data_IF_571929881853
#
_entry.id   IF_571929881853
#
_cell.length_a   1.000
_cell.length_b   1.000
_cell.length_c   1.000
_cell.angle_alpha   90.00
_cell.angle_beta   90.00
_cell.angle_gamma   90.00
#
_symmetry.space_group_name_H-M   'P 1'
#
loop_
_entity.id
_entity.type
_entity.pdbx_description
1 polymer ?
#
# COMPACT_ATOMS: atom_id res chain seq x y z
N UNK A 1 20.64 28.24 -2.11
CA UNK A 1 19.12 28.95 -2.45
C UNK A 1 18.40 28.31 -3.20
N UNK A 2 18.64 27.13 -3.83
CA UNK A 2 17.41 26.56 -4.69
C UNK A 2 16.63 25.21 -4.31
N UNK A 3 15.85 24.94 -3.60
CA UNK A 3 15.37 23.56 -3.54
C UNK A 3 13.59 23.43 -3.12
N UNK A 4 13.09 24.36 -3.52
CA UNK A 4 11.52 24.19 -3.10
C UNK A 4 10.77 24.79 -4.45
N UNK A 5 11.23 25.21 -5.36
CA UNK A 5 10.61 25.79 -6.70
C UNK A 5 10.39 24.75 -7.57
N UNK A 6 11.24 23.38 -8.09
CA UNK A 6 11.18 22.13 -8.47
C UNK A 6 10.59 21.29 -8.55
N UNK A 7 9.81 20.83 -7.22
CA UNK A 7 9.42 20.07 -7.16
C UNK A 7 7.79 20.11 -6.73
N UNK A 8 7.39 22.08 -6.99
CA UNK A 8 6.38 22.11 -6.46
C UNK A 8 5.82 22.74 -8.25
N UNK A 9 6.82 22.48 -9.31
CA UNK A 9 6.46 22.85 -10.59
C UNK A 9 6.41 21.42 -11.05
N UNK A 10 6.42 20.40 -10.65
CA UNK A 10 6.17 18.58 -11.28
C UNK A 10 4.79 18.72 -10.68
N UNK A 11 4.81 18.81 -9.19
CA UNK A 11 3.25 18.46 -8.69
C UNK A 11 2.47 19.57 -9.50
N UNK A 12 2.25 20.41 -9.50
CA UNK A 12 1.74 21.26 -10.56
C UNK A 12 1.19 20.87 -11.92
N UNK A 13 2.20 20.82 -13.02
CA UNK A 13 2.33 19.78 -14.03
C UNK A 13 1.04 18.31 -14.04
N UNK A 14 1.36 17.88 -12.96
CA UNK A 14 1.02 16.57 -12.51
C UNK A 14 -0.47 16.65 -11.76
N UNK A 15 -0.86 18.19 -11.19
CA UNK A 15 -2.44 18.16 -10.92
C UNK A 15 -2.99 18.59 -12.53
N UNK A 16 -2.55 20.15 -13.08
CA UNK A 16 -2.98 20.09 -14.80
C UNK A 16 -3.39 18.72 -15.49
N UNK A 17 -2.34 17.66 -15.76
CA UNK A 17 -3.02 16.57 -16.48
C UNK A 17 -3.73 15.72 -15.94
N UNK A 18 -3.96 15.71 -14.53
CA UNK A 18 -5.25 15.22 -13.78
C UNK A 18 -6.18 15.60 -14.07
N UNK A 19 -6.30 17.11 -13.74
CA UNK A 19 -7.74 17.59 -13.95
C UNK A 19 -8.38 17.71 -15.33
N UNK A 20 -7.68 17.78 -16.18
CA UNK A 20 -7.98 16.69 -17.49
C UNK A 20 -8.57 15.31 -17.86
N UNK A 21 -8.08 14.92 -16.84
CA UNK A 21 -9.03 13.15 -16.70
C UNK A 21 -9.93 13.07 -15.62
N UNK A 22 -10.24 14.05 -15.11
CA UNK A 22 -11.15 14.41 -13.52
C UNK A 22 -10.28 13.11 -12.84
N UNK A 23 -9.06 13.48 -12.51
CA UNK A 23 -8.28 12.57 -11.80
C UNK A 23 -7.72 13.49 -10.15
N UNK A 24 -7.87 13.04 -8.84
CA UNK A 24 -7.76 14.22 -7.81
C UNK A 24 -6.52 13.05 -7.41
N UNK A 25 -5.00 13.86 -7.47
CA UNK A 25 -4.03 13.63 -6.71
C UNK A 25 -4.12 13.92 -5.00
N UNK A 26 -3.68 13.38 -3.79
CA UNK A 26 -3.18 13.54 -2.64
C UNK A 26 -1.97 13.17 -2.21
N UNK A 27 -0.90 13.65 -1.92
CA UNK A 27 -0.18 13.50 -1.03
C UNK A 27 0.30 14.66 -0.41
N UNK A 28 1.15 13.97 0.84
CA UNK A 28 1.61 15.06 1.87
C UNK A 28 3.36 14.67 1.97
N UNK A 29 3.88 16.19 1.94
CA UNK A 29 4.82 16.29 2.12
C UNK A 29 5.54 15.69 3.19
N UNK A 30 6.44 14.64 3.53
CA UNK A 30 6.95 14.20 5.09
C UNK A 30 8.35 15.16 5.10
N UNK A 31 8.92 15.55 6.25
CA UNK A 31 10.29 15.83 6.66
C UNK A 31 11.00 14.27 7.03
N UNK A 32 11.89 13.76 6.47
CA UNK A 32 12.80 12.89 7.47
C UNK A 32 13.31 13.74 8.51
N UNK A 33 13.81 13.08 9.69
CA UNK A 33 14.77 13.42 10.55
C UNK A 33 15.19 11.82 10.90
N UNK A 34 16.49 11.37 10.30
CA UNK A 34 16.86 10.42 10.72
C UNK A 34 17.67 10.47 11.97
N UNK A 35 18.28 9.60 12.73
CA UNK A 35 18.98 9.12 13.23
C UNK A 35 19.29 7.77 13.92
N UNK A 36 20.41 6.91 13.54
CA UNK A 36 20.91 5.50 13.79
C UNK A 36 20.84 5.00 15.47
N UNK A 37 21.40 3.52 15.64
CA UNK A 37 22.18 3.01 16.03
C UNK A 37 22.10 1.80 16.26
N UNK A 38 22.87 1.00 15.83
CA UNK A 38 23.14 -0.58 15.87
C UNK A 38 22.94 -1.99 17.07
N UNK A 39 22.57 -2.42 16.50
CA UNK A 39 23.11 -3.45 17.12
C UNK A 39 23.14 -5.19 16.31
N UNK A 40 23.94 -5.60 15.90
CA UNK A 40 24.13 -7.09 15.46
C UNK A 40 23.71 -8.87 16.09
N UNK A 41 23.80 -9.38 15.86
CA UNK A 41 23.34 -10.99 15.83
C UNK A 41 23.52 -11.42 16.81
N UNK A 42 22.16 -12.59 17.25
CA UNK A 42 22.43 -14.37 17.56
C UNK A 42 21.37 -14.96 17.56
N UNK A 43 21.36 -16.34 17.49
CA UNK A 43 20.73 -17.79 17.79
C UNK A 43 19.07 -18.00 17.46
N UNK A 44 19.87 -18.70 16.43
CA UNK A 44 18.58 -20.22 16.09
C UNK A 44 17.22 -20.51 15.90
N UNK A 45 17.38 -21.22 14.67
CA UNK A 45 16.20 -22.36 14.08
C UNK A 45 15.61 -23.50 15.45
N UNK A 46 14.15 -23.26 15.27
CA UNK A 46 13.69 -24.44 15.27
C UNK A 46 12.60 -24.57 14.84
N UNK A 47 12.41 -25.58 13.79
CA UNK A 47 11.22 -25.93 12.77
C UNK A 47 10.25 -26.69 13.40
N UNK A 48 8.93 -26.29 13.80
CA UNK A 48 8.29 -27.68 14.12
C UNK A 48 7.09 -27.34 12.87
N UNK A 49 6.61 -28.57 12.03
CA UNK A 49 5.96 -28.62 11.39
C UNK A 49 4.40 -28.90 11.80
N UNK A 50 3.32 -28.56 11.60
CA UNK A 50 1.66 -28.60 11.86
C UNK A 50 0.76 -28.18 10.65
N UNK A 51 0.36 -29.21 10.32
CA UNK A 51 -0.45 -28.95 9.13
C UNK A 51 -1.57 -28.13 9.25
N UNK A 52 -1.89 -27.55 8.13
CA UNK A 52 -2.90 -26.57 8.34
C UNK A 52 -4.31 -27.12 8.07
N UNK A 53 -5.30 -26.46 8.86
CA UNK A 53 -6.82 -27.16 8.40
C UNK A 53 -7.38 -26.38 7.06
N UNK A 54 -7.46 -26.68 5.94
CA UNK A 54 -8.60 -26.51 5.16
C UNK A 54 -9.85 -26.07 4.98
N UNK A 55 -10.42 -24.63 5.36
CA UNK A 55 -11.29 -24.02 5.47
C UNK A 55 -12.52 -23.91 4.11
N UNK A 56 -12.77 -24.65 4.22
CA UNK A 56 -13.95 -24.49 3.33
C UNK A 56 -15.26 -23.92 3.71
N UNK A 57 -15.48 -22.98 2.65
CA UNK A 57 -16.37 -21.90 2.93
C UNK A 57 -16.68 -20.50 3.70
N UNK A 58 -15.79 -19.72 3.86
CA UNK A 58 -15.39 -18.49 3.84
C UNK A 58 -16.20 -17.60 4.10
N UNK A 59 -17.88 -17.27 2.97
CA UNK A 59 -18.51 -16.41 2.86
C UNK A 59 -19.73 -16.08 3.98
N UNK A 60 -19.80 -17.40 4.96
CA UNK A 60 -21.65 -17.35 5.59
C UNK A 60 -20.87 -16.89 6.94
N UNK A 61 -20.01 -15.80 7.34
CA UNK A 61 -19.15 -15.81 8.77
C UNK A 61 -18.89 -14.34 8.64
N UNK A 62 -18.70 -13.83 7.19
CA UNK A 62 -17.97 -11.65 7.70
C UNK A 62 -18.76 -10.88 7.30
N UNK A 63 -19.54 -10.85 7.88
CA UNK A 63 -20.12 -9.51 8.08
C UNK A 63 -19.69 -8.06 7.32
N UNK A 64 -19.35 -7.50 6.75
CA UNK A 64 -18.50 -7.05 6.16
C UNK A 64 -19.12 -5.24 6.23
N UNK A 65 -20.61 -5.39 6.33
CA UNK A 65 -21.15 -4.15 6.91
C UNK A 65 -20.62 -3.55 8.40
N UNK A 66 -20.54 -4.82 8.79
CA UNK A 66 -20.38 -4.56 10.73
C UNK A 66 -19.20 -3.97 10.86
N UNK A 67 -18.46 -4.81 10.17
CA UNK A 67 -16.91 -4.61 10.06
C UNK A 67 -16.21 -2.89 9.54
N UNK A 68 -16.72 -2.46 9.02
CA UNK A 68 -16.66 -1.55 8.41
C UNK A 68 -17.42 -0.54 9.05
N UNK A 69 -18.61 -0.17 9.66
CA UNK A 69 -19.42 0.50 10.36
C UNK A 69 -18.53 0.63 11.78
N UNK A 70 -18.28 -0.52 12.58
CA UNK A 70 -16.87 -0.27 13.39
C UNK A 70 -16.04 0.12 13.53
N UNK A 71 -15.40 0.11 12.32
CA UNK A 71 -13.89 0.86 11.90
C UNK A 71 -14.06 2.58 11.66
N UNK A 72 -15.28 2.53 11.10
CA UNK A 72 -15.63 4.32 10.77
C UNK A 72 -16.14 4.66 12.39
N UNK A 73 -16.86 3.67 12.90
CA UNK A 73 -17.26 4.38 14.49
C UNK A 73 -15.76 5.04 15.84
N UNK A 74 -14.61 4.73 15.30
CA UNK A 74 -13.47 4.39 16.03
C UNK A 74 -12.56 5.82 15.83
N UNK A 75 -13.26 6.80 14.68
CA UNK A 75 -12.84 8.03 14.71
C UNK A 75 -12.05 8.70 15.31
N UNK A 76 -12.74 8.67 16.67
CA UNK A 76 -11.93 9.48 17.89
C UNK A 76 -11.39 8.79 18.88
N UNK A 77 -11.24 7.31 19.20
CA UNK A 77 -10.80 6.33 19.69
C UNK A 77 -9.01 6.61 20.18
N UNK A 78 -8.80 6.86 21.01
CA UNK A 78 -7.33 6.83 21.65
C UNK A 78 -6.93 5.57 21.70
N UNK A 79 -6.03 5.62 20.57
CA UNK A 79 -5.11 3.81 20.26
C UNK A 79 -5.54 3.22 21.66
N UNK A 80 -5.99 2.38 21.09
CA UNK A 80 -6.52 1.37 22.87
C UNK A 80 -5.66 0.06 22.50
N UNK A 81 -5.00 -0.61 23.46
CA UNK A 81 -5.14 -1.93 23.56
C UNK A 81 -5.07 -2.96 22.57
N UNK A 82 -6.76 -3.31 22.77
CA UNK A 82 -7.41 -4.00 21.81
C UNK A 82 -7.83 -3.07 20.48
N UNK A 83 -7.80 -3.84 19.32
CA UNK A 83 -8.52 -3.23 17.94
C UNK A 83 -9.65 -3.26 18.18
N UNK A 84 -10.55 -2.15 17.91
CA UNK A 84 -12.33 -1.77 18.38
C UNK A 84 -13.11 -2.58 17.65
N UNK A 85 -13.14 -3.80 18.19
CA UNK A 85 -13.93 -4.70 17.67
C UNK A 85 -14.79 -5.17 18.56
N UNK A 86 -14.60 -5.05 19.84
CA UNK A 86 -14.87 -5.24 21.20
C UNK A 86 -16.34 -4.43 21.81
N UNK A 87 -17.41 -5.84 22.04
CA UNK A 87 -18.45 -5.00 23.69
C UNK A 87 -17.80 -5.91 24.64
N UNK A 88 -17.57 -5.43 25.65
CA UNK A 88 -17.47 -6.00 27.23
C UNK A 88 -16.68 -6.43 27.58
N UNK A 89 -16.06 -6.20 28.52
CA UNK A 89 -14.55 -6.56 29.22
C UNK A 89 -14.01 -7.47 29.54
N UNK A 90 -15.42 -8.68 30.49
CA UNK A 90 -15.23 -9.65 30.86
C UNK A 90 -14.81 -11.40 30.22
N UNK A 91 -14.44 -11.06 29.01
CA UNK A 91 -14.01 -12.40 27.96
C UNK A 91 -12.86 -11.48 27.13
N UNK A 92 -12.25 -11.24 27.79
CA UNK A 92 -10.39 -10.92 27.24
C UNK A 92 -10.22 -11.62 26.20
N UNK A 93 -9.74 -12.83 26.65
CA UNK A 93 -8.42 -14.00 25.93
C UNK A 93 -9.78 -14.46 24.49
N UNK A 94 -11.02 -15.03 24.95
CA UNK A 94 -11.73 -15.22 23.87
C UNK A 94 -12.32 -14.56 22.90
N UNK A 95 -12.29 -12.76 23.14
CA UNK A 95 -12.90 -11.98 22.61
C UNK A 95 -10.99 -11.82 21.54
N UNK A 96 -9.79 -11.61 21.97
CA UNK A 96 -8.78 -11.54 21.31
C UNK A 96 -8.71 -12.65 20.40
N UNK A 97 -9.14 -14.27 20.80
CA UNK A 97 -8.62 -14.71 19.51
C UNK A 97 -10.17 -14.92 18.32
N UNK A 98 -11.42 -14.23 18.62
CA UNK A 98 -12.48 -13.93 17.80
C UNK A 98 -11.72 -12.98 17.26
N UNK A 99 -10.97 -11.91 16.99
CA UNK A 99 -10.61 -10.82 16.86
C UNK A 99 -9.84 -11.29 15.65
N UNK A 100 -8.95 -12.09 16.44
CA UNK A 100 -7.48 -12.69 15.25
C UNK A 100 -8.48 -13.12 14.20
N UNK A 101 -9.82 -14.44 14.64
CA UNK A 101 -10.27 -15.13 13.26
C UNK A 101 -10.53 -13.73 12.14
N UNK A 102 -11.81 -13.20 12.80
CA UNK A 102 -11.88 -12.05 12.09
C UNK A 102 -10.58 -11.02 11.06
N UNK A 103 -10.05 -10.80 11.52
CA UNK A 103 -9.14 -10.44 10.99
C UNK A 103 -8.21 -11.38 9.55
N UNK A 104 -7.99 -12.57 10.13
CA UNK A 104 -7.47 -13.89 9.24
C UNK A 104 -8.71 -14.03 8.20
N UNK A 105 -9.66 -13.89 8.51
CA UNK A 105 -10.86 -14.37 7.18
C UNK A 105 -10.91 -12.32 6.21
N UNK A 106 -10.68 -11.86 6.86
CA UNK A 106 -10.59 -10.38 6.03
C UNK A 106 -9.59 -10.36 4.71
N UNK A 107 -8.54 -10.84 5.25
CA UNK A 107 -6.87 -11.21 4.66
C UNK A 107 -7.67 -11.92 3.60
N UNK A 108 -7.98 -12.93 4.20
CA UNK A 108 -8.21 -14.78 2.79
C UNK A 108 -9.02 -14.18 1.71
N UNK A 109 -10.32 -13.09 2.27
CA UNK A 109 -11.33 -13.05 1.61
C UNK A 109 -10.76 -11.52 0.17
N UNK A 110 -9.91 -11.00 0.95
CA UNK A 110 -9.17 -9.75 0.26
C UNK A 110 -7.92 -10.62 -0.25
N UNK A 111 -7.43 -11.32 -0.17
CA UNK A 111 -6.03 -12.06 -0.96
C UNK A 111 -7.16 -12.81 -1.94
N UNK A 112 -8.25 -13.12 -1.75
CA UNK A 112 -9.01 -14.17 -3.15
C UNK A 112 -9.23 -12.86 -4.32
N UNK A 113 -9.94 -11.55 -3.68
CA UNK A 113 -10.02 -10.48 -4.99
C UNK A 113 -9.08 -10.13 -5.46
N UNK A 114 -7.85 -10.05 -4.96
CA UNK A 114 -6.29 -9.44 -5.24
C UNK A 114 -5.84 -10.43 -6.28
N UNK A 115 -6.40 -11.50 -5.91
CA UNK A 115 -5.35 -12.82 -7.31
C UNK A 115 -6.50 -13.09 -8.43
N UNK A 116 -7.75 -12.75 -7.79
CA UNK A 116 -8.37 -12.70 -9.14
C UNK A 116 -8.81 -11.51 -10.55
N UNK A 117 -7.75 -10.48 -9.67
CA UNK A 117 -7.80 -9.38 -10.67
C UNK A 117 -6.30 -8.98 -11.05
N UNK A 118 -5.64 -8.46 -12.41
CA UNK A 118 -4.84 -8.70 -12.57
C UNK A 118 -3.55 -7.70 -12.27
N UNK A 119 -2.17 -8.15 -12.25
CA UNK A 119 -1.19 -7.56 -11.81
C UNK A 119 -0.94 -5.95 -11.67
N UNK A 120 -1.10 -5.98 -13.18
CA UNK A 120 -1.28 -4.27 -13.88
C UNK A 120 -3.00 -3.86 -13.99
N UNK A 121 -3.34 -3.18 -12.96
CA UNK A 121 -4.31 -2.37 -13.31
C UNK A 121 -4.84 -1.63 -14.38
N UNK A 122 -6.26 -1.88 -15.05
CA UNK A 122 -6.54 -1.07 -15.92
C UNK A 122 -7.76 -0.37 -15.53
N UNK A 123 -7.74 0.93 -15.60
CA UNK A 123 -9.19 1.46 -14.68
C UNK A 123 -9.67 2.80 -15.43
N UNK A 124 -10.86 2.83 -15.44
CA UNK A 124 -12.08 3.70 -16.21
C UNK A 124 -11.29 5.54 -15.46
N UNK A 125 -11.61 6.26 -16.04
CA UNK A 125 -11.04 8.06 -15.56
C UNK A 125 -12.29 7.99 -14.50
N UNK A 126 -12.28 8.98 -13.65
CA UNK A 126 -12.62 9.98 -12.40
C UNK A 126 -12.15 8.43 -11.47
N UNK A 127 -11.27 8.60 -10.71
CA UNK A 127 -10.80 8.02 -10.01
C UNK A 127 -9.95 9.02 -8.67
N UNK A 128 -9.81 8.58 -7.81
CA UNK A 128 -9.12 9.54 -6.97
C UNK A 128 -8.06 8.97 -6.20
N UNK A 129 -6.69 9.28 -6.22
CA UNK A 129 -5.71 8.64 -6.41
C UNK A 129 -4.79 9.56 -4.86
N UNK A 130 -4.45 8.35 -4.05
CA UNK A 130 -4.21 8.41 -3.12
C UNK A 130 -2.93 7.94 -2.69
N UNK A 131 -1.93 8.61 -1.99
CA UNK A 131 -0.45 8.78 -1.64
C UNK A 131 -0.26 7.60 -0.12
N UNK A 132 0.86 7.93 0.11
CA UNK A 132 1.17 7.36 2.00
C UNK A 132 0.08 7.68 2.63
N UNK A 133 0.26 6.17 3.48
CA UNK A 133 -1.20 6.76 4.80
C UNK A 133 -0.05 6.19 5.80
N UNK A 134 0.44 5.45 5.75
CA UNK A 134 1.46 4.99 6.85
C UNK A 134 0.80 4.68 8.23
N UNK A 135 -0.60 4.27 8.67
CA UNK A 135 -0.67 4.03 9.69
C UNK A 135 -1.55 5.49 10.24
N UNK A 136 -1.62 6.14 9.54
CA UNK A 136 -2.18 7.78 9.73
C UNK A 136 -3.82 7.59 9.68
N UNK A 137 -4.63 6.68 10.33
CA UNK A 137 -6.06 6.22 10.26
C UNK A 137 -6.56 7.34 10.56
N UNK A 138 -6.73 8.73 11.17
CA UNK A 138 -7.26 9.75 11.41
C UNK A 138 -7.13 10.49 9.95
N UNK A 139 -6.02 10.22 9.04
CA UNK A 139 -5.90 10.86 8.06
C UNK A 139 -5.91 10.32 7.25
N UNK A 140 -6.49 9.25 6.85
CA UNK A 140 -7.31 8.32 6.01
C UNK A 140 -8.95 8.97 5.79
N UNK A 141 -9.47 8.71 7.17
CA UNK A 141 -11.01 8.82 7.50
C UNK A 141 -11.07 10.40 6.87
N UNK A 142 -10.51 11.35 7.08
CA UNK A 142 -10.79 12.63 6.20
C UNK A 142 -10.16 12.82 4.83
N UNK A 143 -10.14 12.07 4.32
CA UNK A 143 -9.51 12.18 3.23
C UNK A 143 -10.83 11.18 2.26
N UNK A 144 -11.52 10.34 2.93
CA UNK A 144 -13.24 10.27 2.96
C UNK A 144 -14.07 11.32 3.12
N UNK A 145 -13.93 12.06 4.18
CA UNK A 145 -14.96 12.85 4.77
C UNK A 145 -14.41 13.85 3.57
N UNK A 146 -13.89 14.03 2.62
CA UNK A 146 -13.45 14.94 1.92
C UNK A 146 -13.82 14.84 0.55
N UNK A 147 -13.20 13.60 0.33
CA UNK A 147 -13.46 12.91 -1.19
C UNK A 147 -14.84 12.10 -1.27
N UNK A 148 -15.49 11.87 -0.45
CA UNK A 148 -16.94 10.77 -0.40
C UNK A 148 -16.48 9.35 -0.21
N UNK A 149 -17.08 8.87 1.00
CA UNK A 149 -16.95 7.59 1.36
C UNK A 149 -17.06 6.67 -0.28
N UNK A 150 -16.51 5.70 -0.59
CA UNK A 150 -16.89 4.01 -1.57
C UNK A 150 -18.27 3.37 -0.80
N UNK A 151 -19.50 3.45 -2.35
CA UNK A 151 -19.04 3.47 -3.29
C UNK A 151 -19.08 4.75 -4.24
N UNK A 152 -19.32 6.04 -3.33
CA UNK A 152 -20.02 7.16 -3.98
C UNK A 152 -18.81 7.53 -4.83
N UNK A 153 -17.72 7.38 -5.08
CA UNK A 153 -16.13 8.01 -5.05
C UNK A 153 -15.36 6.92 -5.21
N UNK A 154 -14.43 6.76 -6.40
CA UNK A 154 -13.90 5.63 -6.68
C UNK A 154 -12.59 5.88 -5.94
N UNK A 155 -11.62 4.91 -6.03
CA UNK A 155 -10.36 5.09 -5.41
C UNK A 155 -9.29 4.26 -5.95
N UNK A 156 -8.37 4.63 -6.18
CA UNK A 156 -6.90 4.23 -6.43
C UNK A 156 -5.73 4.43 -5.36
N UNK A 157 -5.41 3.44 -4.45
CA UNK A 157 -4.57 3.78 -3.62
C UNK A 157 -3.48 3.49 -4.14
N UNK A 158 -2.07 4.25 -3.68
CA UNK A 158 -0.48 3.75 -4.40
C UNK A 158 0.48 3.06 -3.37
N UNK A 159 0.08 2.63 -2.32
CA UNK A 159 0.82 1.62 -1.29
C UNK A 159 1.09 2.68 -0.10
N UNK A 160 1.88 1.60 0.61
CA UNK A 160 2.38 2.67 2.33
C UNK A 160 0.93 2.85 3.18
N UNK A 161 0.35 1.51 3.50
CA UNK A 161 -0.44 1.56 4.57
C UNK A 161 0.24 1.41 5.87
N UNK A 162 0.75 0.64 5.54
CA UNK A 162 1.19 0.67 7.29
C UNK A 162 2.27 0.93 7.33
N UNK A 163 3.44 0.72 8.74
CA UNK A 163 4.42 1.46 9.34
C UNK A 163 4.12 2.75 9.64
N UNK A 164 5.58 2.80 10.63
CA UNK A 164 5.41 4.82 11.28
C UNK A 164 4.25 5.25 12.03
N UNK A 165 3.37 5.14 11.56
CA UNK A 165 1.90 6.00 12.05
C UNK A 165 1.57 4.70 13.30
N UNK A 166 0.42 5.32 14.03
CA UNK A 166 0.16 4.47 15.46
C UNK A 166 -1.12 3.52 15.01
N UNK A 167 -1.57 3.35 13.87
CA UNK A 167 -3.24 2.89 13.50
C UNK A 167 -2.86 1.81 12.42
N UNK A 168 -1.87 1.56 12.28
CA UNK A 168 -1.88 0.84 11.11
C UNK A 168 -2.53 -0.74 10.55
N UNK A 169 -3.16 -1.40 11.92
CA UNK A 169 -4.13 -2.48 11.66
C UNK A 169 -5.73 -1.72 11.37
N UNK A 170 -6.11 -0.69 12.00
CA UNK A 170 -7.33 0.14 11.43
C UNK A 170 -7.48 0.40 9.96
N UNK A 171 -6.33 0.99 9.71
CA UNK A 171 -5.89 1.46 7.88
C UNK A 171 -5.78 0.26 7.03
N UNK A 172 -5.17 -0.60 7.19
CA UNK A 172 -5.15 -1.67 6.24
C UNK A 172 -6.24 -2.23 6.51
N UNK A 173 -6.79 -2.13 7.52
CA UNK A 173 -8.48 -3.48 7.78
C UNK A 173 -9.63 -2.64 7.22
N UNK A 174 -9.76 -1.59 7.23
CA UNK A 174 -10.66 -0.58 6.26
C UNK A 174 -10.17 -0.66 4.89
N UNK A 175 -9.39 -0.37 4.32
CA UNK A 175 -9.18 -0.42 2.97
C UNK A 175 -9.35 -2.23 2.68
N UNK A 176 -8.57 -3.10 3.23
CA UNK A 176 -8.89 -4.16 2.55
C UNK A 176 -10.71 -4.87 2.84
N UNK A 177 -11.90 -3.66 3.96
CA UNK A 177 -12.97 -4.22 3.86
C UNK A 177 -13.85 -3.44 2.75
N UNK A 178 -13.68 -2.06 1.95
CA UNK A 178 -13.54 -1.04 1.09
C UNK A 178 -13.19 -2.13 -0.26
N UNK A 179 -11.87 -3.08 -0.48
CA UNK A 179 -11.54 -3.71 -1.43
C UNK A 179 -12.60 -5.15 -1.49
N UNK A 180 -12.42 -5.74 -0.73
CA UNK A 180 -13.84 -6.83 -0.70
C UNK A 180 -15.04 -6.23 -1.12
N UNK A 181 -15.43 -5.19 -0.34
CA UNK A 181 -16.98 -4.72 -0.68
C UNK A 181 -17.31 -3.93 -2.32
N UNK A 182 -16.16 -3.50 -2.94
CA UNK A 182 -16.49 -2.58 -4.14
C UNK A 182 -15.38 -2.85 -5.03
N UNK A 183 -15.52 -4.06 -5.89
CA UNK A 183 -14.41 -4.69 -5.73
C UNK A 183 -13.99 -3.77 -7.21
N UNK A 184 -14.68 -3.04 -8.09
CA UNK A 184 -14.76 -2.36 -9.29
C UNK A 184 -14.60 -0.42 -8.85
N UNK A 185 -15.00 -0.36 -7.54
CA UNK A 185 -14.42 1.21 -7.29
C UNK A 185 -13.32 1.33 -6.39
N UNK A 186 -12.98 0.31 -5.80
CA UNK A 186 -11.91 0.65 -4.54
C UNK A 186 -10.31 -0.34 -5.28
N UNK A 187 -9.50 0.47 -5.21
CA UNK A 187 -8.06 -0.06 -5.87
C UNK A 187 -7.61 0.29 -5.04
N UNK A 188 -5.80 -0.95 -4.35
CA UNK A 188 -4.56 -0.57 -3.40
C UNK A 188 -3.38 -1.03 -4.40
N UNK A 189 -2.76 -0.50 -4.32
CA UNK A 189 -1.58 -1.25 -4.68
C UNK A 189 -0.46 -1.73 -4.10
N UNK A 190 0.55 -2.32 -4.37
CA UNK A 190 1.71 -2.19 -3.20
C UNK A 190 3.07 -1.29 -3.00
N UNK A 191 3.21 -0.57 -1.51
CA UNK A 191 4.04 -0.27 -1.90
C UNK A 191 5.31 -1.13 -1.12
N UNK A 192 6.46 -0.29 -0.69
CA UNK A 192 7.13 -0.88 -0.41
C UNK A 192 7.29 -1.37 1.02
N UNK A 193 6.29 -0.72 1.89
CA UNK A 193 5.95 -1.04 3.50
C UNK A 193 4.93 -2.35 3.77
N UNK A 194 4.53 -2.86 2.18
CA UNK A 194 3.76 -4.13 2.06
C UNK A 194 5.05 -5.31 1.94
N UNK A 195 6.10 -5.53 2.51
CA UNK A 195 6.67 -6.39 1.97
C UNK A 195 7.42 -7.03 3.54
N UNK A 196 7.59 -8.19 3.82
CA UNK A 196 8.01 -8.71 5.35
C UNK A 196 9.30 -8.24 6.17
N UNK A 197 10.77 -7.83 5.11
CA UNK A 197 11.42 -7.17 5.68
C UNK A 197 11.21 -5.70 6.19
N UNK A 198 10.58 -4.71 5.47
CA UNK A 198 10.37 -3.18 5.86
C UNK A 198 9.53 -3.31 6.98
N UNK A 199 8.41 -3.83 7.24
CA UNK A 199 7.58 -3.92 8.17
C UNK A 199 7.49 -4.56 9.17
N UNK A 200 8.31 -5.44 9.33
CA UNK A 200 8.94 -6.11 10.56
C UNK A 200 9.88 -5.03 11.23
N UNK A 201 10.48 -4.17 10.74
CA UNK A 201 11.42 -2.90 11.53
C UNK A 201 10.49 -1.73 11.69
N UNK A 202 9.79 -1.39 11.01
CA UNK A 202 8.95 -0.14 11.00
C UNK A 202 7.82 0.31 11.70
N UNK A 203 7.45 -1.26 11.86
CA UNK A 203 6.34 -1.01 13.21
C UNK A 203 5.28 -1.86 13.35
N UNK A 204 4.42 -2.02 12.30
CA UNK A 204 3.67 -2.84 11.64
C UNK A 204 3.69 -4.53 12.40
N UNK A 205 4.73 -5.05 12.27
CA UNK A 205 5.05 -6.54 13.09
C UNK A 205 4.98 -5.98 14.59
N UNK A 206 5.62 -4.73 15.44
CA UNK A 206 5.18 -5.18 16.61
C UNK A 206 3.83 -4.66 17.04
N UNK A 207 3.31 -4.07 16.05
CA UNK A 207 1.43 -3.77 16.54
C UNK A 207 1.41 -4.37 16.32
N UNK A 208 1.15 -5.77 15.06
CA UNK A 208 0.39 -6.67 15.13
C UNK A 208 0.84 -7.66 16.80
N UNK A 209 1.90 -8.20 16.63
CA UNK A 209 2.47 -8.57 18.12
C UNK A 209 1.74 -8.30 19.26
N UNK A 210 1.76 -7.13 19.82
CA UNK A 210 0.97 -5.94 20.68
C UNK A 210 -0.32 -6.30 20.96
N UNK A 211 -1.24 -5.97 19.60
CA UNK A 211 -2.67 -5.99 19.48
C UNK A 211 -3.25 -7.50 19.27
N UNK A 212 -2.85 -7.90 18.07
CA UNK A 212 -3.04 -8.86 17.80
C UNK A 212 -2.59 -10.99 18.00
N UNK A 213 -1.66 -10.87 17.27
CA UNK A 213 -0.70 -11.74 17.18
C UNK A 213 0.39 -12.06 16.12
N UNK A 214 1.02 -12.99 16.19
CA UNK A 214 2.48 -12.83 15.11
C UNK A 214 1.91 -14.04 13.98
N UNK A 215 0.61 -14.46 14.36
CA UNK A 215 0.03 -15.31 12.92
C UNK A 215 -0.65 -14.05 12.10
N UNK A 216 -1.44 -13.44 12.44
CA UNK A 216 -2.29 -12.27 11.90
C UNK A 216 -0.76 -11.59 11.27
N UNK A 217 0.26 -11.17 11.47
CA UNK A 217 0.97 -10.21 11.00
C UNK A 217 1.71 -11.34 9.34
N UNK A 218 1.73 -12.26 9.86
CA UNK A 218 2.15 -13.95 8.73
C UNK A 218 0.72 -13.49 7.84
N UNK A 219 -0.24 -13.80 8.11
CA UNK A 219 -1.38 -13.42 6.96
C UNK A 219 -1.34 -12.40 6.33
N UNK A 220 -1.06 -10.94 7.25
CA UNK A 220 -1.16 -9.87 6.44
C UNK A 220 0.10 -10.16 4.75
N UNK A 221 1.14 -10.54 5.80
CA UNK A 221 2.56 -10.61 4.61
C UNK A 221 1.93 -11.60 3.49
N UNK A 222 1.41 -12.12 4.13
CA UNK A 222 0.88 -13.43 2.80
C UNK A 222 -0.17 -12.51 1.31
N UNK A 223 -1.31 -11.69 2.20
CA UNK A 223 -2.08 -10.73 1.25
C UNK A 223 -1.08 -9.60 0.51
N UNK A 224 -0.62 -9.41 0.97
CA UNK A 224 0.95 -8.15 0.43
C UNK A 224 1.20 -8.83 -0.68
N UNK A 225 2.31 -9.85 -0.50
CA UNK A 225 2.49 -10.29 -1.78
C UNK A 225 1.24 -10.75 -3.10
N UNK A 226 0.35 -10.66 -2.72
CA UNK A 226 -0.35 -10.78 -3.79
C UNK A 226 -1.44 -9.51 -4.39
N UNK A 227 -0.43 -8.29 -3.72
CA UNK A 227 -1.38 -6.70 -4.13
C UNK A 227 -0.29 -6.63 -5.76
N UNK A 228 -0.96 -6.20 -6.77
CA UNK A 228 -1.31 -5.26 -7.80
C UNK A 228 -0.20 -4.06 -7.55
N UNK A 229 1.15 -4.40 -8.76
CA UNK A 229 2.17 -2.97 -8.53
C UNK A 229 2.03 -2.03 -9.19
N UNK A 230 0.91 -1.46 -10.16
CA UNK A 230 0.67 -1.05 -11.30
C UNK A 230 -0.56 -0.97 -11.42
N UNK A 231 -1.01 0.28 -12.08
CA UNK A 231 -2.57 0.82 -12.58
C UNK A 231 -1.84 1.93 -13.76
N UNK A 232 -2.72 1.64 -14.75
CA UNK A 232 -3.10 2.69 -15.66
C UNK A 232 -4.60 3.22 -15.72
N UNK A 233 -4.69 4.18 -15.73
CA UNK A 233 -5.76 5.11 -15.56
C UNK A 233 -6.10 5.82 -17.65
N UNK A 234 -7.23 5.39 -17.37
CA UNK A 234 -7.87 6.04 -19.21
C UNK A 234 -7.07 5.26 -20.24
N UNK A 235 -6.35 4.84 -20.16
CA UNK A 235 -4.96 4.04 -21.03
C UNK A 235 -3.65 5.39 -21.22
N UNK A 236 -3.78 6.05 -20.40
CA UNK A 236 -2.72 7.41 -20.09
C UNK A 236 -2.22 7.81 -19.05
N UNK A 237 -2.21 7.29 -17.80
CA UNK A 237 -1.95 7.80 -16.49
C UNK A 237 -1.18 6.21 -16.00
N UNK A 238 0.08 6.26 -15.54
CA UNK A 238 0.48 4.95 -15.29
C UNK A 238 0.67 5.71 -14.00
N UNK A 239 0.50 4.39 -12.66
CA UNK A 239 0.54 4.79 -11.19
C UNK A 239 1.27 3.43 -11.10
N UNK A 240 2.62 4.06 -9.84
CA UNK A 240 3.39 2.70 -9.24
C UNK A 240 3.31 3.51 -7.70
N UNK A 241 4.40 2.94 -6.73
CA UNK A 241 4.48 3.35 -5.53
C UNK A 241 5.41 3.83 -6.00
N UNK A 242 6.68 3.91 -5.93
CA UNK A 242 8.38 4.40 -6.00
C UNK A 242 7.99 5.95 -6.59
N UNK A 243 7.40 5.91 -7.69
CA UNK A 243 7.53 7.27 -8.06
C UNK A 243 6.25 7.69 -8.34
N UNK A 244 6.26 8.85 -7.32
CA UNK A 244 5.40 10.03 -7.34
C UNK A 244 4.17 10.17 -8.51
N UNK A 245 3.66 9.87 -8.68
CA UNK A 245 1.90 10.04 -9.92
C UNK A 245 2.68 10.36 -10.91
N UNK A 246 3.48 9.99 -12.02
CA UNK A 246 4.03 10.59 -13.57
C UNK A 246 2.61 10.57 -14.42
N UNK A 247 1.73 11.44 -14.26
CA UNK A 247 0.75 11.97 -15.62
C UNK A 247 1.50 11.63 -16.89
N UNK A 248 2.07 10.54 -17.57
CA UNK A 248 2.49 10.86 -19.09
C UNK A 248 1.66 10.46 -19.93
N UNK A 249 1.38 11.81 -20.48
CA UNK A 249 0.98 11.47 -21.86
C UNK A 249 1.68 10.73 -22.97
N UNK A 250 3.24 10.67 -22.65
CA UNK A 250 3.94 10.61 -23.58
C UNK A 250 4.64 8.94 -23.55
N UNK A 251 3.87 7.80 -23.47
CA UNK A 251 4.48 6.78 -22.75
C UNK A 251 5.82 5.54 -22.86
N UNK A 252 6.49 6.69 -24.41
CA UNK A 252 7.20 6.08 -24.62
C UNK A 252 8.69 6.82 -24.44
N UNK A 253 8.73 7.79 -24.11
CA UNK A 253 10.29 7.96 -23.33
C UNK A 253 10.76 7.42 -22.00
N UNK A 254 9.81 7.11 -21.46
CA UNK A 254 9.66 6.76 -19.84
C UNK A 254 9.98 5.52 -19.36
N UNK A 255 9.74 4.04 -19.89
CA UNK A 255 9.63 2.80 -19.82
C UNK A 255 11.03 2.34 -19.44
N UNK A 256 12.28 3.14 -20.46
CA UNK A 256 13.87 2.88 -20.27
C UNK A 256 14.15 3.58 -18.82
N UNK A 257 13.35 4.23 -18.05
CA UNK A 257 13.89 4.97 -17.26
C UNK A 257 12.96 4.49 -15.45
N UNK A 258 12.23 3.74 -15.85
CA UNK A 258 11.49 3.38 -14.47
C UNK A 258 12.25 1.77 -13.73
N UNK A 259 12.86 1.01 -14.50
CA UNK A 259 13.48 0.08 -14.63
C UNK A 259 14.34 -0.18 -15.59
N UNK A 260 15.69 -0.89 -15.53
CA UNK A 260 16.48 -0.92 -16.64
C UNK A 260 15.48 -2.37 -17.59
N UNK A 261 14.98 -3.07 -16.11
CA UNK A 261 14.00 -4.47 -16.86
C UNK A 261 12.65 -4.19 -17.44
N UNK A 262 12.33 -2.96 -17.64
CA UNK A 262 11.19 -2.46 -17.52
C UNK A 262 11.39 -2.31 -19.34
N UNK A 263 10.78 -3.58 -20.27
CA UNK A 263 10.78 -2.59 -22.05
C UNK A 263 9.40 -2.87 -22.23
N UNK A 264 8.95 -3.16 -21.72
CA UNK A 264 6.95 -3.34 -22.04
C UNK A 264 5.93 -3.80 -20.69
N UNK A 265 5.00 -2.82 -21.19
CA UNK A 265 3.88 -3.35 -19.52
C UNK A 265 3.65 -5.27 -19.69
N UNK A 266 4.45 -5.89 -20.37
CA UNK A 266 3.92 -6.49 -20.64
C UNK A 266 4.77 -7.66 -19.83
N UNK A 267 6.05 -7.01 -19.16
CA UNK A 267 6.84 -7.53 -18.17
C UNK A 267 5.84 -7.51 -16.86
N UNK A 268 5.42 -6.20 -16.97
CA UNK A 268 4.82 -6.18 -15.38
C UNK A 268 3.12 -7.23 -15.30
N UNK A 269 2.90 -7.51 -16.46
CA UNK A 269 1.83 -8.41 -16.51
C UNK A 269 2.28 -9.87 -16.35
N UNK A 270 2.99 -10.01 -16.84
CA UNK A 270 3.85 -11.68 -16.35
C UNK A 270 4.74 -11.46 -14.97
N UNK A 271 4.92 -10.72 -14.15
CA UNK A 271 4.95 -11.11 -12.54
C UNK A 271 4.05 -12.04 -12.12
N UNK A 272 4.74 -12.86 -11.27
CA UNK A 272 3.63 -13.85 -10.85
C UNK A 272 3.39 -13.70 -9.39
N UNK A 273 2.44 -14.20 -8.81
CA UNK A 273 1.46 -13.50 -7.43
C UNK A 273 1.03 -14.83 -6.99
N UNK A 274 1.18 -15.11 -5.91
CA UNK A 274 1.88 -14.65 -4.59
C UNK A 274 3.20 -14.18 -4.65
N UNK A 275 4.04 -13.33 -4.36
CA UNK A 275 5.83 -13.05 -4.28
C UNK A 275 5.84 -12.19 -3.38
N UNK A 276 6.86 -12.50 -2.86
CA UNK A 276 7.94 -11.09 -1.75
C UNK A 276 8.86 -10.49 -2.62
N UNK A 277 9.04 -9.32 -2.13
CA UNK A 277 10.21 -8.35 -3.13
C UNK A 277 11.18 -8.48 -2.74
N UNK A 278 11.82 -8.87 -4.04
CA UNK A 278 13.34 -8.80 -4.12
C UNK A 278 14.04 -7.69 -3.77
N UNK A 279 15.83 -7.64 -3.19
CA UNK A 279 16.42 -7.01 -3.14
C UNK A 279 16.86 -6.26 -4.47
N UNK A 280 16.79 -6.85 -5.71
CA UNK A 280 16.70 -6.24 -7.03
C UNK A 280 15.65 -6.71 -8.24
N UNK A 281 15.80 -5.71 -9.50
CA UNK A 281 14.99 -6.15 -9.99
C UNK A 281 13.54 -5.07 -10.60
N UNK A 282 12.79 -5.40 -11.43
CA UNK A 282 11.73 -4.70 -12.13
C UNK A 282 10.60 -4.74 -10.50
N UNK A 283 10.58 -5.80 -9.75
CA UNK A 283 9.51 -5.41 -8.94
C UNK A 283 10.37 -4.81 -7.88
N UNK A 284 11.48 -4.73 -7.67
CA UNK A 284 12.27 -3.89 -6.84
C UNK A 284 12.00 -2.26 -7.26
N UNK A 285 13.12 -2.34 -8.19
CA UNK A 285 13.02 -0.87 -9.07
C UNK A 285 11.26 -0.07 -8.70
N UNK A 286 9.89 -0.78 -9.56
CA UNK A 286 8.36 -0.29 -9.27
C UNK A 286 8.33 0.12 -7.97
N UNK A 287 8.65 -0.26 -6.97
CA UNK A 287 8.65 -0.14 -5.52
C UNK A 287 9.46 1.02 -4.87
N UNK A 288 10.83 0.94 -5.05
CA UNK A 288 11.69 1.53 -4.62
C UNK A 288 12.25 2.88 -5.25
N UNK A 289 12.41 2.87 -6.39
CA UNK A 289 12.94 3.95 -7.64
C UNK A 289 12.63 5.14 -6.86
N UNK A 290 13.29 6.39 -6.74
CA UNK A 290 12.73 7.69 -6.53
C UNK A 290 13.09 8.78 -7.18
N UNK A 291 12.70 9.72 -8.10
CA UNK A 291 13.03 10.63 -8.88
C UNK A 291 13.85 11.11 -8.33
N UNK A 292 14.78 12.40 -9.38
CA UNK A 292 16.03 12.44 -9.39
C UNK A 292 16.20 13.83 -10.23
N UNK A 293 16.46 14.98 -10.57
CA UNK A 293 16.72 16.01 -10.82
C UNK A 293 18.23 16.32 -11.28
N UNK A 294 18.65 15.48 -10.82
CA UNK A 294 20.44 15.23 -11.24
C UNK A 294 21.09 14.15 -12.01
N UNK A 295 20.09 13.02 -11.68
CA UNK A 295 20.67 11.79 -12.32
C UNK A 295 20.50 11.87 -13.95
N UNK A 296 21.71 11.37 -15.15
CA UNK A 296 21.31 11.68 -16.54
C UNK A 296 20.91 10.27 -16.80
N UNK A 297 20.66 9.19 -16.27
CA UNK A 297 20.16 7.71 -16.98
C UNK A 297 19.57 7.34 -15.31
N UNK A 298 20.33 6.73 -14.73
CA UNK A 298 20.61 5.95 -13.58
C UNK A 298 21.09 6.16 -12.37
N UNK A 299 21.00 6.66 -11.43
CA UNK A 299 22.28 6.93 -10.29
C UNK A 299 21.90 6.04 -8.75
N UNK A 300 22.55 5.41 -8.22
CA UNK A 300 22.28 4.39 -6.97
C UNK A 300 21.39 5.56 -6.47
N UNK A 301 20.48 4.94 -5.34
CA UNK A 301 19.22 6.09 -4.48
C UNK A 301 20.18 6.22 -3.23
N UNK A 302 20.04 7.12 -2.91
CA UNK A 302 19.95 7.68 -1.37
C UNK A 302 20.01 7.13 -0.13
N UNK A 303 18.58 5.84 -0.64
CA UNK A 303 18.00 4.80 0.54
C UNK A 303 18.99 4.01 0.14
N UNK A 304 20.15 3.62 -0.41
CA UNK A 304 20.73 2.49 -0.57
C UNK A 304 19.75 0.81 -1.38
N UNK A 305 18.96 1.18 -1.80
CA UNK A 305 18.33 0.72 -2.64
C UNK A 305 17.48 1.04 -3.32
N UNK A 306 17.43 0.31 -4.84
CA UNK A 306 16.94 0.82 -6.29
C UNK A 306 17.78 2.23 -6.77
N UNK A 307 17.25 2.99 -7.62
CA UNK A 307 18.09 3.67 -7.92
C UNK A 307 16.98 5.35 -8.09
N UNK A 308 17.52 5.90 -8.66
CA UNK A 308 17.34 7.51 -8.65
C UNK A 308 17.45 7.96 -10.43
N UNK A 309 16.29 8.87 -11.18
CA UNK A 309 16.42 9.08 -12.12
C UNK A 309 15.77 10.50 -13.06
N UNK A 310 16.55 10.74 -13.93
CA UNK A 310 16.40 11.87 -14.39
C UNK A 310 14.71 12.56 -14.75
N UNK A 311 14.65 13.53 -14.28
CA UNK A 311 13.15 14.07 -14.57
C UNK A 311 12.98 15.58 -15.50
N UNK A 312 13.56 15.79 -16.56
CA UNK A 312 13.31 16.82 -17.11
C UNK A 312 12.37 16.60 -18.14
N UNK A 313 11.64 17.71 -17.54
CA UNK A 313 9.95 17.44 -18.42
C UNK A 313 10.39 18.70 -19.32
N UNK A 314 11.83 19.02 -20.00
CA UNK A 314 11.79 20.84 -20.56
C UNK A 314 12.37 20.55 -21.93
N UNK A 315 13.02 19.45 -22.71
CA UNK A 315 13.15 19.06 -24.09
C UNK A 315 12.56 18.69 -25.19
N UNK A 316 11.80 19.69 -26.02
CA UNK A 316 11.28 19.67 -26.88
C UNK A 316 9.83 18.90 -27.43
#
# INVERSE_FOLDING_TARGET
>A
MGNLNSKQSIEKKLKEAAADNNVVIYSKNHKSTDSLSNVQPNVETQLISQQEPVLENSDQYLNLDSCIQRLLDCRNSKVVKNICLKQNEIFGIFIQKLIAFLIIAICMATREVLLEQPILLELNPSVNVVGDIHGQYGDLLRIFDLLGYPPTSNYLFLGDYVDRGKQSLETILLLFCYKIKFRDNFFILRGNHECYSVNRVYGFYDECKRRSSLKVWRCFGDVFNCLPVAAIIAGKIFCVHGIISVVISQFKFFLGGLSPDLNSMEDIRNLTRPRDVPDSGLLNDLLWSDPSEHAIDWEESERGVSYCEFSNVNSV
#
